data_IF_637972461666
#
_entry.id   IF_637972461666
#
_cell.length_a   1.000
_cell.length_b   1.000
_cell.length_c   1.000
_cell.angle_alpha   90.00
_cell.angle_beta   90.00
_cell.angle_gamma   90.00
#
_symmetry.space_group_name_H-M   'P 1'
#
loop_
_entity.id
_entity.type
_entity.pdbx_description
1 polymer ?
#
# COMPACT_ATOMS: atom_id res chain seq x y z
N UNK A 1 -12.97 4.25 -23.99
CA UNK A 1 -12.62 5.33 -22.70
C UNK A 1 -11.79 4.88 -22.02
N UNK A 2 -10.44 5.33 -22.19
CA UNK A 2 -9.41 5.09 -21.01
C UNK A 2 -9.88 6.28 -19.73
N UNK A 3 -10.66 6.10 -18.91
CA UNK A 3 -11.12 7.16 -17.69
C UNK A 3 -9.97 7.66 -16.80
N UNK A 4 -10.10 8.55 -15.89
CA UNK A 4 -9.13 9.74 -15.28
C UNK A 4 -8.56 8.58 -14.35
N UNK A 5 -8.91 7.55 -13.79
CA UNK A 5 -8.19 6.47 -13.11
C UNK A 5 -7.37 5.49 -13.67
N UNK A 6 -7.51 5.06 -14.84
CA UNK A 6 -6.68 4.21 -15.47
C UNK A 6 -5.02 3.88 -14.63
N UNK A 7 -4.44 5.48 -14.61
CA UNK A 7 -3.16 5.16 -13.72
C UNK A 7 -2.79 4.42 -12.63
N UNK A 8 -3.74 4.81 -12.18
CA UNK A 8 -3.99 4.22 -10.57
C UNK A 8 -4.14 2.72 -10.24
N UNK A 9 -5.09 1.73 -11.67
CA UNK A 9 -5.15 0.79 -11.79
C UNK A 9 -3.82 0.32 -11.79
N UNK A 10 -3.04 0.77 -13.00
CA UNK A 10 -2.08 0.22 -13.29
C UNK A 10 -0.67 0.28 -12.32
N UNK A 11 -0.58 1.46 -11.35
CA UNK A 11 0.08 1.65 -10.39
C UNK A 11 -0.26 0.57 -9.29
N UNK A 12 -1.56 -0.04 -9.54
CA UNK A 12 -2.18 -0.86 -8.26
C UNK A 12 -0.95 -2.51 -8.65
N UNK A 13 -1.38 -2.55 -10.13
CA UNK A 13 -0.81 -3.87 -10.66
C UNK A 13 0.70 -4.38 -10.10
N UNK A 14 1.69 -2.84 -10.16
CA UNK A 14 2.95 -2.69 -10.02
C UNK A 14 2.83 -2.83 -8.71
N UNK A 15 2.82 -2.38 -7.57
CA UNK A 15 2.34 -1.91 -6.21
C UNK A 15 2.03 -3.54 -5.66
N UNK A 16 1.20 -4.79 -6.58
CA UNK A 16 0.75 -5.56 -5.72
C UNK A 16 2.22 -6.91 -5.72
N UNK A 17 2.53 -6.43 -7.25
CA UNK A 17 3.93 -7.02 -7.32
C UNK A 17 4.72 -7.01 -6.38
N UNK A 18 5.22 -5.33 -6.18
CA UNK A 18 6.27 -5.31 -5.19
C UNK A 18 6.07 -5.15 -4.12
N UNK A 19 4.79 -5.37 -3.41
CA UNK A 19 4.86 -5.58 -2.00
C UNK A 19 4.79 -7.13 -2.13
N UNK A 20 4.15 -8.31 -2.83
CA UNK A 20 3.93 -9.26 -3.33
C UNK A 20 5.51 -9.81 -2.96
N UNK A 21 6.71 -9.38 -3.86
CA UNK A 21 8.09 -9.90 -3.69
C UNK A 21 9.12 -9.45 -2.61
N UNK A 22 8.25 -8.30 -1.90
CA UNK A 22 9.13 -8.07 -0.41
C UNK A 22 8.41 -8.85 0.47
N UNK A 23 7.07 -9.69 0.24
CA UNK A 23 6.44 -9.94 1.63
C UNK A 23 6.67 -11.86 1.41
N UNK A 24 7.61 -12.25 0.27
CA UNK A 24 8.38 -13.56 0.11
C UNK A 24 9.59 -13.52 0.61
N UNK A 25 10.66 -12.23 0.99
CA UNK A 25 11.63 -11.81 1.37
C UNK A 25 11.51 -12.32 2.83
N UNK A 26 12.53 -13.44 3.52
CA UNK A 26 12.25 -14.27 4.54
C UNK A 26 12.06 -12.73 5.79
N UNK A 27 11.15 -13.82 6.74
CA UNK A 27 11.02 -12.69 7.78
C UNK A 27 10.53 -10.92 7.82
N UNK A 28 10.13 -11.09 6.79
CA UNK A 28 9.00 -9.10 6.63
C UNK A 28 7.70 -9.91 7.56
N UNK A 29 7.03 -10.78 7.27
CA UNK A 29 5.62 -11.18 7.62
C UNK A 29 5.77 -10.93 9.26
N UNK A 30 6.61 -11.26 10.04
CA UNK A 30 6.87 -11.00 11.77
C UNK A 30 7.36 -9.58 12.57
N UNK A 31 7.73 -8.87 11.45
CA UNK A 31 8.00 -7.87 11.84
C UNK A 31 7.23 -6.44 11.41
N UNK A 32 6.77 -5.65 12.91
CA UNK A 32 6.07 -4.30 11.92
C UNK A 32 6.38 -3.45 11.62
N UNK A 33 7.74 -3.37 11.59
CA UNK A 33 8.59 -1.85 10.54
C UNK A 33 8.72 -2.23 9.76
N UNK A 34 9.07 -3.86 9.10
CA UNK A 34 9.57 -4.15 7.54
C UNK A 34 7.76 -4.16 7.18
N UNK A 35 6.72 -4.54 7.36
CA UNK A 35 5.58 -4.62 6.80
C UNK A 35 4.90 -3.21 7.05
N UNK A 36 5.35 -1.91 7.92
CA UNK A 36 5.06 -0.67 7.36
C UNK A 36 5.28 -0.05 6.38
N UNK A 37 7.03 -0.23 6.06
CA UNK A 37 7.84 0.08 4.65
C UNK A 37 7.26 -0.53 4.02
N UNK A 38 6.56 -2.41 3.86
CA UNK A 38 6.03 -2.56 2.62
C UNK A 38 4.89 -2.18 2.28
N UNK A 39 3.92 -1.51 3.13
CA UNK A 39 2.54 -0.44 2.65
C UNK A 39 2.85 0.73 2.36
N UNK A 40 3.91 1.26 2.79
CA UNK A 40 4.60 2.62 2.42
C UNK A 40 5.02 2.83 1.20
N UNK A 41 5.60 1.66 0.47
CA UNK A 41 6.20 1.19 -0.74
C UNK A 41 5.02 1.07 -1.23
N UNK A 42 4.10 0.32 -1.29
CA UNK A 42 3.02 -0.33 -2.59
C UNK A 42 2.40 1.26 -2.65
N UNK A 43 1.97 2.11 -1.47
CA UNK A 43 1.22 3.17 -1.37
C UNK A 43 1.53 4.61 -2.52
N UNK A 44 3.12 4.81 -2.20
CA UNK A 44 4.56 5.42 -3.09
C UNK A 44 3.73 4.82 -4.09
N UNK A 45 3.74 3.94 -4.69
CA UNK A 45 4.33 3.50 -5.98
C UNK A 45 2.72 3.70 -6.55
N UNK A 46 1.79 3.44 -6.39
CA UNK A 46 0.39 3.70 -6.71
C UNK A 46 0.48 5.17 -6.51
N UNK A 47 0.43 6.04 -6.08
CA UNK A 47 0.25 7.56 -5.64
C UNK A 47 1.15 8.01 -7.30
N UNK A 48 2.26 7.70 -7.10
CA UNK A 48 3.34 8.39 -7.75
C UNK A 48 3.09 8.12 -9.67
N UNK A 49 2.50 6.74 -9.69
CA UNK A 49 2.06 6.22 -11.06
C UNK A 49 0.75 7.02 -11.37
N UNK A 50 -0.31 6.89 -10.40
CA UNK A 50 -1.68 7.70 -10.73
C UNK A 50 -1.57 9.15 -10.68
N UNK A 51 -0.95 9.64 -9.83
CA UNK A 51 -0.74 10.76 -10.18
C UNK A 51 0.15 11.66 -11.41
N UNK A 52 1.13 11.27 -11.65
CA UNK A 52 1.48 11.32 -12.96
C UNK A 52 0.70 10.92 -14.07
N UNK A 53 -0.33 10.28 -14.37
CA UNK A 53 -0.88 9.67 -15.23
C UNK A 53 -2.34 10.60 -15.11
N UNK A 54 -2.52 10.79 -14.04
CA UNK A 54 -3.39 12.37 -14.04
C UNK A 54 -3.02 13.98 -14.10
N UNK A 55 -2.07 14.10 -13.95
CA UNK A 55 -0.93 15.21 -14.16
C UNK A 55 -0.86 15.30 -15.49
N UNK A 56 -0.50 14.28 -16.25
CA UNK A 56 -0.68 14.34 -17.85
C UNK A 56 -1.92 15.31 -18.47
N UNK A 57 -3.38 14.52 -17.20
CA UNK A 57 -4.62 14.64 -18.86
C UNK A 57 -5.13 16.09 -17.88
N UNK A 58 -5.23 16.06 -16.93
CA UNK A 58 -5.77 17.46 -15.85
C UNK A 58 -5.07 18.53 -15.58
N UNK A 59 -3.94 18.48 -15.66
CA UNK A 59 -2.52 19.62 -15.39
C UNK A 59 -1.78 18.61 -13.42
N UNK A 60 -1.11 19.14 -13.45
CA UNK A 60 0.06 19.07 -11.85
C UNK A 60 -0.97 19.57 -10.65
N UNK A 61 -1.07 20.61 -10.93
CA UNK A 61 -2.03 21.30 -10.00
C UNK A 61 -2.86 20.75 -9.44
N UNK A 62 -4.36 20.09 -10.49
CA UNK A 62 -5.05 19.66 -9.83
C UNK A 62 -4.91 18.03 -9.76
N UNK A 63 -4.50 17.80 -10.33
CA UNK A 63 -3.71 16.14 -10.13
C UNK A 63 -3.50 15.93 -8.86
N UNK A 64 -2.69 16.69 -8.21
CA UNK A 64 -2.53 16.87 -6.62
C UNK A 64 -3.73 17.27 -5.61
N UNK A 65 -4.89 17.88 -6.22
CA UNK A 65 -5.81 18.12 -5.31
C UNK A 65 -6.56 17.26 -5.14
N UNK A 66 -7.07 16.08 -6.56
CA UNK A 66 -8.03 15.60 -6.62
C UNK A 66 -7.37 14.55 -6.42
N UNK A 67 -6.49 14.22 -6.39
CA UNK A 67 -5.49 12.68 -6.92
C UNK A 67 -4.75 12.24 -5.76
N UNK A 68 -3.79 13.01 -5.17
CA UNK A 68 -2.60 12.97 -4.38
C UNK A 68 -3.44 13.33 -2.73
N UNK A 69 -4.32 14.45 -2.46
CA UNK A 69 -4.13 14.68 -1.05
C UNK A 69 -5.72 13.50 -0.69
N UNK A 70 -6.33 13.74 -1.37
CA UNK A 70 -7.51 12.70 -0.92
C UNK A 70 -6.73 11.05 -0.76
N UNK A 71 -6.04 10.75 -1.69
CA UNK A 71 -5.55 9.41 -1.35
C UNK A 71 -4.65 9.35 -0.33
N UNK A 72 -3.84 10.28 -0.08
CA UNK A 72 -2.46 10.34 0.86
C UNK A 72 -3.52 10.31 2.41
N UNK A 73 -4.34 10.66 2.89
CA UNK A 73 -5.40 10.66 3.82
C UNK A 73 -5.81 9.17 4.15
N UNK A 74 -6.56 8.70 2.35
CA UNK A 74 -6.75 7.34 2.66
C UNK A 74 -6.18 6.46 3.27
N UNK A 75 -4.85 6.65 2.53
CA UNK A 75 -3.80 5.54 3.32
C UNK A 75 -3.07 5.70 4.39
N UNK A 76 -3.08 6.91 4.56
CA UNK A 76 -2.61 7.31 5.79
C UNK A 76 -3.33 6.32 7.22
N UNK A 77 -4.39 6.32 7.11
CA UNK A 77 -5.98 5.63 7.97
C UNK A 77 -5.63 4.23 7.49
N UNK A 78 -5.37 4.01 6.46
CA UNK A 78 -5.36 2.15 5.74
C UNK A 78 -4.04 2.00 6.50
N UNK A 79 -2.83 2.66 6.83
CA UNK A 79 -1.54 2.38 7.27
C UNK A 79 -1.43 2.18 8.79
N UNK A 80 -1.86 3.13 9.31
CA UNK A 80 -2.56 3.27 10.70
C UNK A 80 -3.32 1.95 11.10
N UNK A 81 -4.45 1.62 10.48
CA UNK A 81 -5.32 0.39 10.42
C UNK A 81 -4.81 -0.91 10.54
N UNK A 82 -3.52 -1.05 9.48
CA UNK A 82 -2.83 -2.45 9.19
C UNK A 82 -1.76 -2.27 9.86
N UNK A 83 -1.47 -1.33 10.62
CA UNK A 83 0.30 -1.54 11.91
C UNK A 83 -0.81 -1.70 12.89
N UNK A 84 -1.85 -1.42 13.36
CA UNK A 84 -2.66 -2.30 14.25
C UNK A 84 -2.77 -3.51 14.20
N UNK A 85 -3.97 -3.76 13.12
CA UNK A 85 -4.47 -5.31 12.90
C UNK A 85 -3.26 -6.39 12.83
N UNK A 86 -1.74 -5.97 12.17
CA UNK A 86 -0.71 -6.81 12.00
C UNK A 86 -0.44 -8.02 12.77
N UNK A 87 0.06 -6.80 13.84
CA UNK A 87 0.30 -7.70 15.40
C UNK A 87 -0.42 -8.29 16.43
N UNK A 88 -1.16 -7.70 15.91
CA UNK A 88 -2.36 -8.69 16.72
C UNK A 88 -2.94 -10.24 15.86
N UNK A 89 -2.94 -9.94 14.65
CA UNK A 89 -2.84 -11.06 13.77
C UNK A 89 -1.53 -12.20 14.29
N UNK A 90 -0.17 -11.66 13.86
CA UNK A 90 0.59 -12.26 14.00
C UNK A 90 1.03 -12.98 15.81
N UNK A 91 0.37 -11.94 16.60
CA UNK A 91 -0.05 -12.56 18.01
C UNK A 91 -0.93 -13.60 18.15
N UNK A 92 -1.72 -13.71 17.54
CA UNK A 92 -2.87 -14.92 17.76
C UNK A 92 -2.13 -15.87 17.11
N UNK A 93 -2.21 -15.82 15.84
CA UNK A 93 -1.51 -16.84 14.90
C UNK A 93 -0.20 -17.73 15.71
N UNK A 94 0.59 -16.80 16.12
CA UNK A 94 1.98 -17.18 17.08
C UNK A 94 1.11 -17.93 18.15
N UNK A 95 0.54 -17.43 18.80
CA UNK A 95 -0.20 -18.67 20.06
C UNK A 95 -0.88 -19.57 19.41
N UNK A 96 -1.41 -19.50 18.15
CA UNK A 96 -2.03 -21.03 17.77
C UNK A 96 -1.20 -21.90 17.60
N UNK A 97 -0.04 -21.42 16.43
CA UNK A 97 1.13 -22.34 16.45
C UNK A 97 1.72 -22.96 17.69
N UNK A 98 1.73 -22.41 18.77
CA UNK A 98 2.74 -22.64 19.97
C UNK A 98 2.02 -23.47 20.79
N UNK A 99 0.51 -23.88 20.66
CA UNK A 99 -0.01 -25.17 21.39
C UNK A 99 -0.39 -26.52 20.71
N UNK A 100 0.67 -26.60 19.62
CA UNK A 100 0.33 -27.73 18.34
C UNK A 100 1.88 -28.45 18.48
N UNK A 101 2.51 -28.16 19.69
CA UNK A 101 3.90 -29.43 19.74
C UNK A 101 3.88 -29.73 21.34
#
# INVERSE_FOLDING_TARGET
MIGNTGGYLFGFAVAAFAVGWLGECENWRVNFGKSLIAMTIGTAIILIFGTTFLGIKIGFSDALKYGFYPFLLGAAIKIVLGAAVLPLYYKTVSVFENDTV
#
